data_IF_639466171921
#
_entry.id   IF_639466171921
#
_cell.length_a   1.000
_cell.length_b   1.000
_cell.length_c   1.000
_cell.angle_alpha   90.00
_cell.angle_beta   90.00
_cell.angle_gamma   90.00
#
_symmetry.space_group_name_H-M   'P 1'
#
loop_
_entity.id
_entity.type
_entity.pdbx_description
1 polymer ?
#
# COMPACT_ATOMS: atom_id res chain seq x y z
N UNK A 1 9.48 12.01 10.93
CA UNK A 1 8.82 11.10 10.06
C UNK A 1 9.77 9.86 10.28
N UNK A 2 10.04 9.01 11.44
CA UNK A 2 11.12 8.26 11.03
C UNK A 2 10.43 7.00 10.01
N UNK A 3 10.38 7.20 8.85
CA UNK A 3 10.57 6.39 7.92
C UNK A 3 10.94 5.30 8.47
N UNK A 4 10.10 3.84 8.31
CA UNK A 4 10.50 2.33 9.16
C UNK A 4 11.48 2.26 9.66
N UNK A 5 11.12 2.19 10.96
CA UNK A 5 11.89 0.97 11.76
C UNK A 5 11.89 -0.05 10.84
N UNK A 6 13.54 -0.39 10.61
CA UNK A 6 13.64 -1.57 9.79
C UNK A 6 13.01 -2.83 10.51
N UNK A 7 11.87 -3.15 9.83
CA UNK A 7 11.40 -4.58 9.77
C UNK A 7 12.44 -5.61 10.00
N UNK A 8 12.46 -6.26 11.53
CA UNK A 8 13.75 -7.11 11.54
C UNK A 8 13.44 -8.16 11.66
N UNK A 9 13.60 -9.32 10.56
CA UNK A 9 12.69 -10.68 10.57
C UNK A 9 14.11 -11.46 11.40
N UNK A 10 13.67 -12.22 12.04
CA UNK A 10 14.56 -13.28 12.48
C UNK A 10 14.59 -14.54 11.87
N UNK A 11 13.46 -14.42 10.61
CA UNK A 11 13.81 -15.51 9.67
C UNK A 11 13.09 -15.41 8.03
N UNK A 12 13.98 -16.19 6.99
CA UNK A 12 14.04 -15.87 5.83
C UNK A 12 12.44 -15.51 5.45
N UNK A 13 11.91 -17.07 5.90
CA UNK A 13 10.59 -17.53 5.26
C UNK A 13 9.63 -15.99 5.55
N UNK A 14 10.07 -15.39 6.66
CA UNK A 14 8.97 -14.38 6.97
C UNK A 14 9.08 -12.98 6.48
N UNK A 15 10.63 -12.62 6.06
CA UNK A 15 10.36 -11.59 4.80
C UNK A 15 9.85 -11.99 3.57
N UNK A 16 10.17 -13.60 2.84
CA UNK A 16 9.58 -13.51 2.02
C UNK A 16 7.99 -13.44 1.64
N UNK A 17 7.24 -13.89 2.86
CA UNK A 17 6.05 -13.89 2.45
C UNK A 17 5.77 -12.38 2.63
N UNK A 18 6.50 -11.46 3.67
CA UNK A 18 6.43 -10.32 3.56
C UNK A 18 6.44 -9.29 2.55
N UNK A 19 7.76 -9.57 1.76
CA UNK A 19 7.86 -9.01 0.65
C UNK A 19 6.91 -9.30 -0.64
N UNK A 20 6.70 -10.72 -0.51
CA UNK A 20 5.22 -10.91 -1.36
C UNK A 20 4.15 -10.39 -1.41
N UNK A 21 3.41 -10.35 0.21
CA UNK A 21 2.42 -9.21 0.41
C UNK A 21 2.61 -8.74 -0.32
N UNK A 22 3.71 -7.26 0.41
CA UNK A 22 4.33 -5.96 -0.11
C UNK A 22 4.50 -5.85 -1.65
N UNK A 23 4.57 -6.39 -2.12
CA UNK A 23 5.01 -6.66 -4.12
C UNK A 23 3.51 -6.87 -4.51
N UNK A 24 2.47 -7.26 -3.57
CA UNK A 24 1.04 -7.80 -4.47
C UNK A 24 -0.07 -7.02 -3.90
N UNK A 25 -0.07 -6.54 -3.14
CA UNK A 25 -0.79 -5.56 -2.21
C UNK A 25 -1.71 -6.78 -1.20
N UNK A 26 -2.92 -6.78 -1.17
CA UNK A 26 -3.96 -8.22 -0.72
C UNK A 26 -3.79 -9.32 -1.42
N UNK A 27 -3.55 -10.54 -0.88
CA UNK A 27 -3.17 -11.57 -1.35
C UNK A 27 -3.95 -13.00 -0.63
N UNK A 28 -4.70 -13.70 -1.56
CA UNK A 28 -5.33 -15.08 -0.95
C UNK A 28 -4.03 -15.57 -0.47
N UNK A 29 -4.14 -16.16 1.13
CA UNK A 29 -3.17 -16.94 1.54
C UNK A 29 -2.69 -18.06 1.18
N UNK A 30 -3.55 -18.88 -0.20
CA UNK A 30 -2.89 -20.08 -0.32
C UNK A 30 -2.32 -19.52 -1.90
N UNK A 31 -2.78 -18.41 -2.28
CA UNK A 31 -1.82 -18.30 -3.89
C UNK A 31 -0.33 -18.03 -2.96
N UNK A 32 0.01 -17.12 -2.33
CA UNK A 32 1.03 -16.19 -1.48
C UNK A 32 1.79 -17.78 -1.00
N UNK A 33 1.07 -18.87 -0.23
CA UNK A 33 1.74 -19.91 -0.04
C UNK A 33 2.22 -20.99 -1.20
N UNK A 34 2.21 -20.82 -2.19
CA UNK A 34 1.88 -21.79 -3.57
C UNK A 34 3.08 -20.96 -4.46
N UNK A 35 3.11 -19.65 -3.95
CA UNK A 35 4.42 -18.55 -5.12
C UNK A 35 5.28 -19.22 -4.75
N UNK A 36 5.69 -19.29 -3.32
CA UNK A 36 6.46 -19.15 -2.32
C UNK A 36 6.95 -20.60 -2.06
N UNK A 37 6.42 -21.82 -2.44
CA UNK A 37 6.92 -22.99 -2.59
C UNK A 37 7.00 -23.34 -1.02
N UNK A 38 5.75 -23.01 -0.09
CA UNK A 38 6.16 -23.23 1.10
C UNK A 38 4.99 -24.49 1.53
N UNK A 39 5.14 -25.42 2.71
CA UNK A 39 4.45 -26.17 3.58
C UNK A 39 3.09 -25.34 4.03
N UNK A 40 2.19 -25.95 4.06
CA UNK A 40 0.44 -25.40 4.51
C UNK A 40 1.16 -25.22 5.63
N UNK A 41 1.68 -25.84 6.57
CA UNK A 41 1.73 -25.44 8.19
C UNK A 41 2.83 -24.88 8.86
N UNK A 42 4.38 -24.76 7.85
CA UNK A 42 5.35 -24.35 7.84
C UNK A 42 4.67 -22.40 7.65
N UNK A 43 3.81 -22.51 6.42
CA UNK A 43 3.30 -20.85 6.01
C UNK A 43 2.73 -20.36 6.65
N UNK A 44 1.01 -21.14 7.45
CA UNK A 44 0.37 -21.13 8.42
C UNK A 44 1.21 -19.89 9.54
N UNK A 45 2.31 -21.05 10.21
CA UNK A 45 3.11 -20.65 11.51
C UNK A 45 3.17 -19.04 11.36
N UNK A 46 3.56 -19.11 9.94
CA UNK A 46 4.89 -17.94 9.71
C UNK A 46 3.81 -16.85 9.50
N UNK A 47 3.01 -16.70 8.85
CA UNK A 47 1.40 -15.90 8.92
C UNK A 47 1.18 -15.63 10.52
N UNK A 48 0.79 -16.24 10.80
CA UNK A 48 0.25 -16.34 12.61
C UNK A 48 1.89 -15.59 13.75
N UNK A 49 2.56 -15.51 13.05
CA UNK A 49 4.23 -14.85 14.01
C UNK A 49 3.86 -13.45 12.90
N UNK A 50 3.57 -13.20 12.20
CA UNK A 50 3.59 -11.61 11.08
C UNK A 50 2.29 -10.98 12.08
N UNK A 51 1.33 -11.91 11.51
CA UNK A 51 0.20 -11.11 12.45
C UNK A 51 0.15 -10.63 14.04
N UNK A 52 0.40 -11.85 14.73
CA UNK A 52 0.64 -11.00 15.91
C UNK A 52 1.88 -10.00 16.26
N UNK A 53 2.72 -10.09 15.29
CA UNK A 53 3.91 -8.82 15.52
C UNK A 53 3.51 -7.76 14.81
N UNK A 54 2.11 -7.95 14.19
CA UNK A 54 1.49 -6.53 13.95
C UNK A 54 1.61 -6.15 12.30
N UNK A 55 2.65 -7.09 11.23
CA UNK A 55 3.32 -6.92 10.49
C UNK A 55 2.48 -7.64 9.29
N UNK A 56 1.70 -8.38 9.38
CA UNK A 56 0.51 -8.68 8.62
C UNK A 56 -0.62 -8.65 9.30
N UNK A 57 -2.01 -8.18 8.05
CA UNK A 57 -3.36 -8.77 8.85
C UNK A 57 -4.51 -9.08 7.57
N UNK A 58 -5.17 -10.35 8.44
CA UNK A 58 -6.28 -10.56 7.31
C UNK A 58 -7.44 -9.76 7.31
N UNK A 59 -7.86 -9.50 6.35
CA UNK A 59 -9.17 -8.87 5.77
C UNK A 59 -9.48 -9.82 4.57
N UNK A 60 -11.07 -9.82 4.54
CA UNK A 60 -11.80 -10.06 3.51
C UNK A 60 -11.48 -11.32 3.39
N UNK A 61 -10.69 -12.26 4.00
CA UNK A 61 -10.04 -13.54 3.45
C UNK A 61 -8.45 -13.70 2.60
N UNK A 62 -7.68 -12.21 2.64
CA UNK A 62 -6.91 -11.75 2.03
C UNK A 62 -5.73 -11.25 2.88
N UNK A 63 -4.31 -11.53 3.08
CA UNK A 63 -3.00 -11.04 3.72
C UNK A 63 -3.08 -9.63 2.94
N UNK A 64 -2.74 -8.83 4.04
CA UNK A 64 -2.13 -7.41 4.06
C UNK A 64 -1.17 -6.90 4.35
N UNK A 65 -0.36 -6.30 4.35
CA UNK A 65 0.27 -5.14 5.37
C UNK A 65 -0.31 -4.33 6.39
N UNK A 66 -0.21 -4.78 7.47
CA UNK A 66 -1.15 -4.37 8.77
C UNK A 66 0.36 -2.79 8.72
N UNK A 67 -0.80 -1.84 8.37
CA UNK A 67 -0.03 -0.44 8.27
C UNK A 67 0.35 -0.48 9.76
N UNK A 68 1.81 -0.33 10.09
CA UNK A 68 2.01 0.14 11.33
C UNK A 68 1.78 2.15 11.51
N UNK A 69 1.59 2.43 10.50
CA UNK A 69 1.67 3.80 10.50
C UNK A 69 0.04 4.80 9.55
N UNK A 70 -1.12 4.15 10.33
CA UNK A 70 -2.66 4.78 10.51
C UNK A 70 -2.52 6.07 11.16
N UNK A 71 -1.13 6.86 10.50
CA UNK A 71 -1.45 8.68 10.81
C UNK A 71 -2.37 8.91 10.00
N UNK A 72 -3.07 8.33 10.46
CA UNK A 72 -5.02 9.48 9.41
C UNK A 72 -4.99 10.60 10.12
N UNK A 73 -4.41 11.60 9.49
CA UNK A 73 -4.61 12.91 10.46
C UNK A 73 -6.03 13.56 9.83
N UNK A 74 -6.85 14.03 10.80
CA UNK A 74 -8.06 14.67 10.66
C UNK A 74 -7.71 15.83 10.48
N UNK A 75 -8.28 16.79 9.52
CA UNK A 75 -8.39 18.06 9.44
C UNK A 75 -9.78 18.61 8.98
N UNK A 76 -10.05 19.69 9.57
CA UNK A 76 -11.26 20.46 9.50
C UNK A 76 -10.95 21.68 8.81
N UNK A 77 -11.67 22.06 7.38
CA UNK A 77 -11.37 23.17 6.55
C UNK A 77 -13.38 23.68 6.45
N UNK A 78 -13.55 24.32 6.28
CA UNK A 78 -14.52 25.22 6.11
C UNK A 78 -15.66 24.53 6.01
N UNK A 79 -16.07 23.58 7.38
CA UNK A 79 -17.13 22.85 7.55
C UNK A 79 -16.95 21.17 7.08
N UNK A 80 -15.64 21.06 6.19
CA UNK A 80 -15.02 19.85 5.97
C UNK A 80 -14.12 19.02 6.77
N UNK A 81 -14.08 18.28 7.08
CA UNK A 81 -14.07 16.77 7.51
C UNK A 81 -12.77 16.05 6.32
N UNK A 82 -11.89 16.69 6.67
CA UNK A 82 -10.62 15.70 5.64
C UNK A 82 -9.54 15.09 6.14
N UNK A 83 -9.39 14.01 5.42
CA UNK A 83 -8.73 12.23 6.20
C UNK A 83 -7.19 12.62 5.51
N UNK A 84 -6.34 12.95 5.56
CA UNK A 84 -4.91 12.71 5.30
C UNK A 84 -4.46 11.36 5.51
N UNK A 85 -4.01 10.23 4.59
CA UNK A 85 -3.07 8.98 5.13
C UNK A 85 -2.78 8.45 4.01
N UNK A 86 -1.51 7.25 4.34
CA UNK A 86 -1.54 6.82 3.29
C UNK A 86 -1.91 6.09 2.44
N UNK A 87 -2.00 5.78 0.77
CA UNK A 87 -3.28 5.49 -0.03
C UNK A 87 -2.73 4.28 0.40
N UNK A 88 -3.98 3.64 0.21
CA UNK A 88 -4.51 1.74 0.37
C UNK A 88 -4.90 1.05 -1.36
N UNK A 89 -5.10 0.00 -1.02
CA UNK A 89 -5.37 -0.49 -2.90
C UNK A 89 -6.91 -0.03 -2.94
N UNK A 90 -7.91 0.05 -2.15
CA UNK A 90 -9.24 0.72 -1.99
C UNK A 90 -8.84 2.39 -2.68
N UNK A 91 -8.32 2.68 -2.24
CA UNK A 91 -8.14 4.07 -2.89
C UNK A 91 -7.58 4.29 -4.78
N UNK A 92 -7.50 2.87 -5.07
CA UNK A 92 -6.54 2.84 -6.40
C UNK A 92 -7.85 3.87 -7.36
N UNK A 93 -8.54 3.39 -7.62
CA UNK A 93 -9.72 4.16 -8.71
C UNK A 93 -10.30 5.39 -8.37
N UNK A 94 -10.12 5.48 -7.00
CA UNK A 94 -10.47 7.27 -6.44
C UNK A 94 -8.91 8.41 -7.02
N UNK A 95 -8.10 7.31 -6.79
CA UNK A 95 -7.11 8.04 -6.89
C UNK A 95 -6.63 8.44 -8.51
N UNK A 96 -6.39 7.28 -9.37
CA UNK A 96 -6.13 7.55 -10.57
C UNK A 96 -7.61 8.56 -11.22
N UNK A 97 -8.39 8.76 -10.89
CA UNK A 97 -10.03 9.27 -10.95
C UNK A 97 -9.00 11.23 -10.89
N UNK A 98 -8.98 11.09 -9.93
CA UNK A 98 -8.31 12.59 -9.21
C UNK A 98 -7.22 13.10 -9.71
N UNK A 99 -6.10 12.11 -10.19
CA UNK A 99 -5.10 12.49 -10.99
C UNK A 99 -5.78 13.10 -12.45
N UNK A 100 -6.49 12.23 -13.27
CA UNK A 100 -7.21 12.05 -14.24
C UNK A 100 -7.62 13.94 -14.44
N UNK A 101 -8.19 13.92 -13.40
CA UNK A 101 -8.30 15.48 -13.44
C UNK A 101 -8.28 16.45 -12.92
N UNK A 102 -6.98 16.29 -12.20
CA UNK A 102 -6.21 17.41 -12.11
C UNK A 102 -4.82 17.83 -13.06
N UNK A 103 -4.93 17.06 -13.90
CA UNK A 103 -3.76 17.32 -14.88
C UNK A 103 -4.63 18.32 -16.04
N UNK A 104 -5.69 18.48 -16.57
CA UNK A 104 -6.35 19.38 -17.84
C UNK A 104 -6.01 19.17 -18.94
N UNK A 105 -5.98 20.04 -19.93
CA UNK A 105 -5.23 20.52 -21.07
C UNK A 105 -3.54 20.48 -20.69
N UNK A 106 -2.97 20.33 -19.71
CA UNK A 106 -1.79 20.90 -19.12
C UNK A 106 -0.83 19.83 -19.46
N UNK A 107 0.26 19.95 -20.33
CA UNK A 107 1.19 18.89 -20.49
C UNK A 107 2.53 18.68 -19.16
N UNK A 108 2.22 17.73 -18.64
CA UNK A 108 2.93 17.17 -17.89
C UNK A 108 2.79 15.78 -17.70
N UNK A 109 4.38 15.55 -18.21
CA UNK A 109 4.08 14.14 -19.07
C UNK A 109 4.63 13.03 -17.73
N UNK A 110 5.09 13.54 -16.56
CA UNK A 110 5.25 12.52 -15.55
C UNK A 110 3.81 11.80 -14.89
N UNK A 111 2.58 12.22 -15.33
CA UNK A 111 1.01 12.30 -14.23
C UNK A 111 0.70 11.61 -14.91
N UNK A 112 0.38 11.46 -16.50
CA UNK A 112 0.13 10.58 -17.37
C UNK A 112 0.79 8.79 -16.95
N UNK A 113 2.24 8.68 -16.98
CA UNK A 113 3.28 7.75 -16.82
C UNK A 113 2.72 7.13 -15.30
N UNK A 114 2.58 8.01 -14.39
CA UNK A 114 1.83 7.33 -13.06
C UNK A 114 0.62 6.85 -12.81
N UNK A 115 -0.17 7.03 -14.14
CA UNK A 115 -1.56 7.08 -13.79
C UNK A 115 -1.45 5.63 -14.41
N UNK A 116 -0.78 5.81 -15.83
CA UNK A 116 -0.69 4.59 -16.68
C UNK A 116 -0.01 3.05 -15.97
N UNK A 117 1.46 3.19 -15.19
CA UNK A 117 1.89 2.44 -14.58
C UNK A 117 1.28 1.91 -13.23
N UNK A 118 0.44 3.19 -12.26
CA UNK A 118 -0.70 2.77 -11.68
C UNK A 118 -1.80 1.54 -11.96
N UNK A 119 -2.38 2.44 -13.44
CA UNK A 119 -3.37 1.18 -14.10
C UNK A 119 -2.97 -0.23 -14.62
N UNK A 120 -1.84 -0.56 -14.96
CA UNK A 120 -1.04 -1.41 -15.40
C UNK A 120 -1.16 -2.48 -14.36
N UNK A 121 -0.24 -1.61 -13.16
CA UNK A 121 0.41 -3.26 -12.32
C UNK A 121 -0.69 -3.28 -11.32
N UNK A 122 -1.45 -2.42 -11.04
CA UNK A 122 -2.49 -2.80 -9.79
C UNK A 122 -2.31 -2.98 -8.62
N UNK A 123 -1.21 -2.71 -8.40
CA UNK A 123 -0.39 -1.96 -6.80
C UNK A 123 -0.47 -0.56 -6.53
N UNK A 124 -0.67 0.16 -5.54
CA UNK A 124 -0.05 1.26 -5.16
C UNK A 124 1.10 1.76 -4.32
N UNK A 125 1.93 0.58 -3.86
CA UNK A 125 2.82 0.50 -2.98
C UNK A 125 3.84 -0.62 -3.67
N UNK A 126 4.97 0.16 -4.19
CA UNK A 126 6.38 -0.82 -4.41
C UNK A 126 7.37 -0.54 -3.60
N UNK A 127 8.13 -0.99 -2.64
CA UNK A 127 9.45 -0.93 -2.01
C UNK A 127 9.86 -1.76 -2.40
N UNK A 128 11.19 -1.12 -3.96
CA UNK A 128 12.06 -2.09 -4.21
C UNK A 128 13.58 -1.23 -4.09
N UNK A 129 14.63 -1.69 -3.94
CA UNK A 129 15.97 -1.62 -3.51
C UNK A 129 16.54 -0.28 -4.59
N UNK A 130 15.59 -0.18 -5.08
CA UNK A 130 15.51 1.12 -5.93
C UNK A 130 15.16 2.75 -6.20
N UNK A 131 13.84 2.60 -5.49
CA UNK A 131 12.96 3.87 -5.34
C UNK A 131 11.86 3.27 -4.53
N UNK A 132 11.30 3.87 -3.31
CA UNK A 132 10.71 3.59 -2.64
C UNK A 132 9.65 4.68 -3.17
N UNK A 133 8.45 4.09 -3.93
CA UNK A 133 7.50 5.34 -4.23
C UNK A 133 5.87 5.40 -2.85
N UNK A 134 5.79 6.42 -2.44
CA UNK A 134 4.92 6.84 -1.32
C UNK A 134 4.04 6.97 -2.05
N UNK A 135 2.60 7.00 -1.83
CA UNK A 135 1.33 7.84 -2.03
C UNK A 135 0.22 8.47 -0.93
N UNK A 136 -0.08 9.38 -0.71
CA UNK A 136 -0.68 9.70 0.38
C UNK A 136 -2.05 10.27 -0.04
N UNK A 137 -2.91 10.12 0.25
CA UNK A 137 -4.53 10.26 0.00
C UNK A 137 -5.11 11.43 0.82
N UNK A 138 -6.24 12.63 0.24
CA UNK A 138 -6.61 12.85 1.01
C UNK A 138 -7.99 12.33 0.76
N UNK A 139 -9.02 12.41 1.63
CA UNK A 139 -10.08 11.71 1.69
C UNK A 139 -11.42 12.69 2.30
N UNK A 140 -12.34 12.51 1.89
CA UNK A 140 -13.61 13.38 2.61
C UNK A 140 -14.70 12.11 1.79
N UNK A 141 -15.40 11.82 3.30
CA UNK A 141 -16.38 10.90 3.51
C UNK A 141 -15.72 9.07 2.81
N UNK A 142 -14.38 8.96 2.65
CA UNK A 142 -13.90 7.88 1.96
C UNK A 142 -13.67 7.87 0.35
N UNK A 143 -14.11 8.92 0.05
CA UNK A 143 -13.75 9.47 -1.06
C UNK A 143 -12.32 10.28 -1.10
N UNK A 144 -11.75 9.32 -2.30
CA UNK A 144 -10.32 10.50 -3.02
C UNK A 144 -10.70 11.90 -3.07
N UNK A 145 -10.23 12.75 -2.76
CA UNK A 145 -9.99 13.98 -3.37
C UNK A 145 -9.19 15.10 -3.91
N UNK A 146 -8.05 14.16 -3.21
CA UNK A 146 -6.84 14.83 -3.59
C UNK A 146 -5.57 13.58 -3.28
N UNK A 147 -4.09 13.64 -3.57
CA UNK A 147 -2.70 13.15 -3.36
C UNK A 147 -1.85 13.49 -3.22
N UNK A 148 -0.52 13.08 -2.80
CA UNK A 148 0.66 14.00 -2.97
C UNK A 148 1.60 12.51 -3.01
N UNK A 149 2.85 12.47 -4.46
CA UNK A 149 4.11 11.56 -4.18
C UNK A 149 4.82 11.92 -3.51
N UNK A 150 5.59 11.15 -2.93
CA UNK A 150 6.78 11.31 -1.92
C UNK A 150 7.96 10.34 -2.73
N UNK A 151 8.89 11.54 -3.59
CA UNK A 151 9.74 10.54 -4.19
C UNK A 151 11.21 10.92 -3.22
N UNK A 152 11.23 9.44 -2.57
CA UNK A 152 12.63 9.42 -2.07
C UNK A 152 13.78 8.55 -2.80
N UNK A 153 14.49 9.91 -2.96
CA UNK A 153 16.10 9.42 -3.76
C UNK A 153 17.14 9.55 -2.54
#
# INVERSE_FOLDING_TARGET
MQLTETLAFDHDDRRDIYDYVERHGSVEPDRARRALDMEPRAFGHHVAILERDGVLEEAGGELRIAYEDDAETAFQSEGVEVRIRRAREEDLTGLVGVIRESIGDGTYVDAETVADVVDHEEVLLRHNELESRVFFVATVDGEVVGWVHIDAN
#
